data_IF_728425095971
#
_entry.id   IF_728425095971
#
_cell.length_a   1.000
_cell.length_b   1.000
_cell.length_c   1.000
_cell.angle_alpha   90.00
_cell.angle_beta   90.00
_cell.angle_gamma   90.00
#
_symmetry.space_group_name_H-M   'P 1'
#
loop_
_entity.id
_entity.type
_entity.pdbx_description
1 polymer ?
#
# COMPACT_ATOMS: atom_id res chain seq x y z
N UNK A 1 34.79 -4.92 -27.57
CA UNK A 1 35.10 -6.15 -27.58
C UNK A 1 36.18 -6.80 -26.39
N UNK A 2 35.51 -7.62 -25.26
CA UNK A 2 36.28 -8.70 -24.74
C UNK A 2 35.39 -8.93 -23.19
N UNK A 3 34.37 -10.08 -23.46
CA UNK A 3 33.32 -10.42 -22.50
C UNK A 3 34.78 -11.40 -21.35
N UNK A 4 34.43 -11.14 -20.34
CA UNK A 4 34.67 -12.14 -19.76
C UNK A 4 33.84 -13.28 -19.17
N UNK A 5 34.76 -14.10 -19.57
CA UNK A 5 34.60 -15.89 -19.40
C UNK A 5 34.48 -15.84 -18.01
N UNK A 6 33.13 -16.36 -17.54
CA UNK A 6 32.90 -16.66 -15.97
C UNK A 6 33.25 -18.19 -15.99
N UNK A 7 34.67 -19.04 -15.14
CA UNK A 7 34.84 -20.31 -14.65
C UNK A 7 33.43 -20.92 -14.30
N UNK A 8 33.40 -21.64 -14.43
CA UNK A 8 32.31 -23.15 -14.15
C UNK A 8 32.89 -23.60 -12.40
N UNK A 9 32.06 -23.11 -11.66
CA UNK A 9 32.09 -23.72 -10.30
C UNK A 9 31.00 -24.28 -9.87
N UNK A 10 30.82 -25.73 -9.65
CA UNK A 10 29.54 -25.91 -9.18
C UNK A 10 28.77 -26.18 -7.74
N UNK A 11 27.88 -25.99 -7.69
CA UNK A 11 27.10 -25.57 -6.49
C UNK A 11 26.45 -24.54 -6.10
N UNK A 12 25.71 -23.96 -7.37
CA UNK A 12 24.81 -22.65 -7.53
C UNK A 12 23.46 -23.96 -7.23
N UNK A 13 22.44 -24.16 -6.33
CA UNK A 13 21.36 -24.45 -6.39
C UNK A 13 20.88 -23.05 -6.79
N UNK A 14 20.36 -23.94 -8.22
CA UNK A 14 19.67 -22.88 -9.25
C UNK A 14 18.26 -22.12 -8.47
N UNK A 15 18.18 -20.71 -8.75
CA UNK A 15 17.25 -20.05 -8.02
C UNK A 15 15.82 -20.63 -8.97
N UNK A 16 14.79 -20.64 -8.54
CA UNK A 16 13.50 -20.94 -9.38
C UNK A 16 13.66 -19.75 -10.39
N UNK A 17 13.56 -20.10 -11.88
CA UNK A 17 13.41 -18.40 -12.56
C UNK A 17 12.30 -17.54 -12.17
N UNK A 18 12.67 -16.59 -11.99
CA UNK A 18 11.95 -15.39 -11.08
C UNK A 18 11.31 -14.44 -12.51
N UNK A 19 9.83 -14.55 -12.30
CA UNK A 19 9.39 -13.29 -13.13
C UNK A 19 9.50 -12.28 -12.92
N UNK A 20 10.43 -11.09 -13.38
CA UNK A 20 10.67 -10.08 -13.63
C UNK A 20 9.57 -9.27 -13.78
N UNK A 21 9.34 -7.77 -13.30
CA UNK A 21 8.11 -7.07 -13.17
C UNK A 21 8.41 -5.47 -13.45
N UNK A 22 8.54 -4.98 -14.51
CA UNK A 22 8.76 -3.98 -14.99
C UNK A 22 7.19 -3.07 -14.62
N UNK A 23 7.31 -2.22 -13.71
CA UNK A 23 6.10 -1.17 -12.93
C UNK A 23 6.50 -0.25 -14.23
N UNK A 24 7.47 0.60 -14.80
CA UNK A 24 7.27 1.68 -15.73
C UNK A 24 7.06 1.08 -17.34
N UNK A 25 7.29 0.00 -17.48
CA UNK A 25 7.16 -0.79 -19.04
C UNK A 25 5.27 -0.81 -19.17
N UNK A 26 4.69 -1.11 -20.33
CA UNK A 26 3.27 -1.53 -20.36
C UNK A 26 3.85 -2.81 -20.24
N UNK A 27 2.41 -3.57 -20.46
CA UNK A 27 2.05 -4.61 -20.05
C UNK A 27 2.56 -5.50 -21.75
N UNK A 28 3.30 -6.42 -21.67
CA UNK A 28 3.69 -7.29 -22.56
C UNK A 28 2.38 -7.55 -23.76
N UNK A 29 2.32 -7.01 -25.10
CA UNK A 29 1.26 -6.71 -25.64
C UNK A 29 1.01 -8.25 -26.81
N UNK A 30 2.39 -9.35 -26.87
CA UNK A 30 2.15 -9.92 -27.17
C UNK A 30 1.74 -11.29 -26.29
N UNK A 31 1.84 -11.16 -25.04
CA UNK A 31 1.31 -11.87 -24.20
C UNK A 31 -0.25 -11.94 -24.15
N UNK A 32 -0.84 -13.35 -24.01
CA UNK A 32 -2.25 -13.93 -23.74
C UNK A 32 -2.88 -12.69 -22.97
N UNK A 33 -4.00 -11.86 -23.20
CA UNK A 33 -4.52 -11.21 -22.21
C UNK A 33 -5.59 -12.51 -21.74
N UNK A 34 -5.40 -12.57 -20.57
CA UNK A 34 -5.50 -14.11 -19.94
C UNK A 34 -5.57 -13.40 -18.08
N UNK A 35 -6.66 -13.14 -17.68
CA UNK A 35 -6.64 -12.54 -16.62
C UNK A 35 -6.93 -13.87 -15.04
N UNK A 36 -5.54 -13.81 -14.86
CA UNK A 36 -5.53 -16.04 -13.92
C UNK A 36 -5.34 -15.11 -12.01
N UNK A 37 -5.47 -16.10 -11.19
CA UNK A 37 -5.46 -15.98 -9.98
C UNK A 37 -4.22 -17.24 -9.77
N UNK A 38 -3.59 -16.75 -8.69
CA UNK A 38 -2.57 -17.33 -8.36
C UNK A 38 -2.31 -16.61 -7.18
N UNK A 39 -1.91 -17.77 -6.07
CA UNK A 39 -1.12 -18.23 -4.65
C UNK A 39 0.03 -17.69 -4.94
N UNK A 40 0.60 -17.08 -4.33
CA UNK A 40 2.64 -16.77 -4.12
C UNK A 40 3.21 -17.90 -4.75
N UNK A 41 4.01 -17.95 -5.60
CA UNK A 41 4.54 -19.47 -5.84
C UNK A 41 6.17 -18.54 -6.12
N UNK A 42 6.81 -19.94 -6.31
CA UNK A 42 8.30 -18.75 -6.04
C UNK A 42 8.99 -18.10 -6.99
N UNK A 43 8.28 -18.50 -8.60
CA UNK A 43 8.48 -17.67 -9.60
C UNK A 43 7.87 -16.09 -9.68
N UNK A 44 6.80 -16.01 -8.48
CA UNK A 44 6.67 -14.56 -8.58
C UNK A 44 6.69 -13.57 -7.21
N UNK A 45 7.77 -14.18 -5.97
CA UNK A 45 8.24 -13.96 -5.10
C UNK A 45 9.00 -12.52 -5.10
N UNK A 46 9.68 -12.16 -6.42
CA UNK A 46 10.48 -11.10 -6.73
C UNK A 46 9.13 -9.68 -7.03
N UNK A 47 8.62 -10.30 -8.45
CA UNK A 47 7.54 -9.33 -8.52
C UNK A 47 6.33 -9.09 -7.55
N UNK A 48 5.84 -9.97 -6.05
CA UNK A 48 5.03 -9.30 -5.53
C UNK A 48 6.00 -8.52 -4.55
N UNK A 49 7.00 -8.61 -4.33
CA UNK A 49 8.24 -7.81 -3.44
C UNK A 49 7.68 -6.29 -3.84
N UNK A 50 8.27 -6.30 -5.13
CA UNK A 50 8.10 -4.96 -6.21
C UNK A 50 6.77 -4.05 -6.36
N UNK A 51 5.80 -4.81 -6.51
CA UNK A 51 4.62 -4.62 -6.43
C UNK A 51 4.26 -4.12 -5.07
N UNK A 52 4.36 -4.42 -4.20
CA UNK A 52 4.16 -4.18 -2.31
C UNK A 52 5.53 -2.94 -2.73
N UNK A 53 6.22 -2.77 -2.94
CA UNK A 53 7.25 -1.32 -2.65
C UNK A 53 6.45 -0.79 -3.85
N UNK A 54 6.07 -0.26 -4.52
CA UNK A 54 5.30 0.34 -5.68
C UNK A 54 4.12 1.13 -4.85
N UNK A 55 3.53 0.06 -4.05
CA UNK A 55 2.52 0.96 -3.32
C UNK A 55 3.21 1.98 -2.15
N UNK A 56 4.09 2.04 -1.50
CA UNK A 56 4.45 2.65 -0.75
C UNK A 56 4.85 4.20 -1.63
N UNK A 57 5.44 3.67 -2.72
CA UNK A 57 6.04 5.10 -3.82
C UNK A 57 4.59 5.78 -3.98
N UNK A 58 3.43 4.62 -4.15
CA UNK A 58 2.14 5.52 -4.60
C UNK A 58 1.57 6.31 -3.37
N UNK A 59 1.87 5.62 -2.23
CA UNK A 59 1.77 6.10 -0.93
C UNK A 59 2.27 7.87 -0.48
N UNK A 60 3.20 7.20 -1.07
CA UNK A 60 4.43 8.89 -0.52
C UNK A 60 3.94 9.74 -1.73
N UNK A 61 3.75 9.63 -3.15
CA UNK A 61 2.92 11.04 -3.93
C UNK A 61 1.76 11.07 -3.36
N UNK A 62 1.45 10.21 -2.63
CA UNK A 62 -0.31 10.67 -2.16
C UNK A 62 -0.23 11.67 -0.73
N UNK A 63 0.97 11.45 0.10
CA UNK A 63 1.61 12.13 1.13
C UNK A 63 2.31 12.89 0.53
N UNK A 64 3.01 13.44 -0.07
CA UNK A 64 3.31 14.72 -0.43
C UNK A 64 1.87 15.59 -1.82
N UNK A 65 1.43 15.07 -2.38
CA UNK A 65 0.03 15.93 -2.72
C UNK A 65 -0.83 16.29 -1.26
N UNK A 66 -0.98 15.61 -0.72
CA UNK A 66 -1.71 15.43 0.39
C UNK A 66 -1.53 17.24 1.47
N UNK A 67 0.04 16.97 1.70
CA UNK A 67 0.60 17.96 2.18
C UNK A 67 0.47 19.34 1.82
N UNK A 68 1.03 18.77 0.02
CA UNK A 68 0.61 20.43 -0.34
C UNK A 68 -0.76 21.19 -0.53
N UNK A 69 -1.78 20.12 -0.96
CA UNK A 69 -3.07 20.51 -0.71
C UNK A 69 -3.31 20.79 0.74
N UNK A 70 -2.60 21.08 1.73
CA UNK A 70 -3.40 20.72 3.28
C UNK A 70 -3.71 22.64 3.45
N UNK A 71 -4.80 22.81 4.17
CA UNK A 71 -5.15 24.07 4.58
C UNK A 71 -4.18 24.88 5.62
N UNK A 72 -3.10 24.21 6.13
CA UNK A 72 -1.68 24.84 6.67
C UNK A 72 -0.96 25.11 5.55
N UNK A 73 -0.53 24.36 4.57
CA UNK A 73 0.51 25.10 3.59
C UNK A 73 -0.06 25.68 2.38
N UNK A 74 -1.66 25.76 2.20
CA UNK A 74 -2.56 26.64 1.14
C UNK A 74 -1.66 28.22 2.32
N UNK A 75 -2.25 28.05 3.84
CA UNK A 75 -2.22 29.32 4.27
C UNK A 75 -0.96 29.83 4.44
N UNK A 76 -0.22 29.29 4.83
CA UNK A 76 1.25 29.74 4.05
C UNK A 76 1.37 30.44 2.79
N UNK A 77 1.37 29.70 2.05
CA UNK A 77 1.04 30.26 0.96
C UNK A 77 0.05 31.93 0.65
N UNK A 78 -0.60 31.57 0.88
CA UNK A 78 -1.22 32.82 0.91
C UNK A 78 -1.35 34.03 1.60
N UNK A 79 -0.80 33.70 2.81
CA UNK A 79 -0.13 34.97 3.83
C UNK A 79 1.50 35.63 3.40
N UNK A 80 1.76 34.38 3.04
CA UNK A 80 3.25 34.59 2.37
C UNK A 80 3.52 35.32 1.75
N UNK A 81 2.34 35.44 0.57
CA UNK A 81 2.27 36.30 -0.85
C UNK A 81 1.58 37.42 -0.77
N UNK A 82 0.58 37.91 -0.06
CA UNK A 82 0.10 38.84 0.99
C UNK A 82 0.78 39.71 1.05
N UNK A 83 1.51 39.10 1.78
CA UNK A 83 3.21 39.73 3.05
C UNK A 83 4.13 40.53 1.95
N UNK A 84 4.31 39.54 0.88
CA UNK A 84 5.40 39.84 -0.04
C UNK A 84 4.79 41.26 -0.75
N UNK A 85 3.82 41.06 -1.51
CA UNK A 85 3.17 42.00 -2.10
C UNK A 85 2.63 43.35 -1.50
N UNK A 86 2.43 42.79 -0.39
CA UNK A 86 2.00 44.47 0.26
C UNK A 86 3.39 44.62 0.71
N UNK A 87 4.49 44.36 1.10
CA UNK A 87 5.80 44.97 0.91
C UNK A 87 6.17 45.32 -0.44
N UNK A 88 6.40 45.03 -1.57
CA UNK A 88 6.97 45.43 -2.76
C UNK A 88 6.01 46.88 -3.66
N UNK A 89 4.35 46.30 -3.01
CA UNK A 89 3.46 47.49 -3.36
C UNK A 89 3.31 48.23 -2.85
N UNK A 90 4.02 48.63 -1.30
CA UNK A 90 3.89 49.57 -0.21
C UNK A 90 4.11 51.08 -0.79
N UNK A 91 4.60 51.28 -0.97
CA UNK A 91 5.28 52.74 -2.33
C UNK A 91 3.88 53.04 -3.12
N UNK A 92 3.67 52.06 -3.78
CA UNK A 92 2.36 52.51 -4.91
C UNK A 92 1.08 53.04 -4.10
N UNK A 93 0.72 51.86 -2.77
CA UNK A 93 -0.61 52.03 -2.10
C UNK A 93 -0.24 53.55 -1.48
N UNK A 94 1.10 53.95 -0.68
CA UNK A 94 1.10 55.36 -0.08
C UNK A 94 1.13 56.34 -1.06
N UNK A 95 1.60 56.60 -2.57
CA UNK A 95 0.53 57.40 -3.22
C UNK A 95 -0.54 57.80 -4.08
N UNK A 96 -1.54 56.47 -3.74
CA UNK A 96 -2.62 56.11 -3.96
C UNK A 96 -3.65 57.07 -3.44
N UNK A 97 -4.86 57.58 -4.01
CA UNK A 97 -5.94 58.54 -3.40
C UNK A 97 -7.11 58.00 -3.00
N UNK A 98 -6.54 56.43 -2.65
CA UNK A 98 -7.50 55.22 -2.23
C UNK A 98 -7.08 53.25 -3.17
N UNK A 99 -8.40 52.79 -2.57
CA UNK A 99 -8.13 51.53 -3.21
C UNK A 99 -8.57 51.31 -4.88
N UNK A 100 -8.90 52.76 -4.96
CA UNK A 100 -9.57 52.39 -6.75
C UNK A 100 -8.26 53.15 -7.45
N UNK A 101 -8.47 54.26 -7.12
CA UNK A 101 -7.22 54.76 -7.80
C UNK A 101 -5.56 53.79 -7.81
N UNK A 102 -5.21 52.88 -6.87
CA UNK A 102 -4.44 51.99 -6.88
C UNK A 102 -4.72 50.55 -7.83
N UNK A 103 -5.65 49.88 -7.90
CA UNK A 103 -5.97 49.49 -8.86
C UNK A 103 -6.29 49.83 -10.48
N UNK A 104 -6.62 51.35 -10.53
CA UNK A 104 -6.20 51.81 -11.61
C UNK A 104 -4.55 52.56 -12.37
N UNK A 105 -4.43 52.43 -11.11
CA UNK A 105 -2.12 52.44 -11.17
C UNK A 105 -1.63 51.02 -11.72
N UNK A 106 -2.42 50.38 -11.28
CA UNK A 106 -1.92 48.68 -11.78
C UNK A 106 -1.74 48.67 -13.10
N UNK A 107 -3.39 49.03 -13.52
CA UNK A 107 -3.01 48.68 -14.88
C UNK A 107 -2.62 49.89 -15.94
N UNK A 108 -2.39 51.18 -15.44
CA UNK A 108 -1.85 51.79 -16.36
C UNK A 108 -0.34 52.01 -16.36
N UNK A 109 0.21 51.60 -15.21
CA UNK A 109 1.78 51.69 -14.82
C UNK A 109 2.44 50.48 -15.09
N UNK A 110 3.62 50.33 -16.31
CA UNK A 110 4.81 49.03 -16.24
C UNK A 110 4.84 48.56 -15.14
N UNK A 111 5.64 49.57 -14.10
CA UNK A 111 6.52 49.74 -13.04
C UNK A 111 6.24 48.71 -12.42
N UNK A 112 4.89 48.97 -11.64
CA UNK A 112 4.32 48.17 -11.03
C UNK A 112 4.25 46.58 -11.49
N UNK A 113 3.77 46.65 -12.68
CA UNK A 113 3.95 45.24 -13.54
C UNK A 113 5.08 44.72 -13.04
N UNK A 114 6.36 45.56 -13.40
CA UNK A 114 7.93 44.69 -13.50
C UNK A 114 7.97 44.42 -11.89
N UNK A 115 7.32 45.44 -11.03
CA UNK A 115 7.38 44.97 -9.26
C UNK A 115 7.29 43.86 -9.40
N UNK A 116 5.68 43.21 -9.73
CA UNK A 116 5.04 41.86 -9.48
C UNK A 116 5.98 40.92 -10.00
N UNK A 117 7.09 40.63 -10.70
CA UNK A 117 8.03 39.56 -11.35
C UNK A 117 8.76 39.75 -10.07
N UNK A 118 8.94 40.22 -9.43
CA UNK A 118 9.73 40.01 -8.08
C UNK A 118 9.01 39.08 -7.07
N UNK A 119 7.57 39.00 -7.03
CA UNK A 119 7.01 38.58 -6.39
C UNK A 119 7.54 36.30 -6.82
N UNK A 120 7.90 36.32 -8.14
CA UNK A 120 8.68 35.05 -8.52
C UNK A 120 9.43 34.41 -7.68
N UNK A 121 10.38 34.95 -6.90
CA UNK A 121 11.75 34.62 -6.32
C UNK A 121 10.51 33.94 -4.68
N UNK A 122 9.71 35.17 -4.20
CA UNK A 122 9.18 34.67 -3.32
C UNK A 122 8.23 33.99 -3.18
N UNK A 123 7.71 33.69 -4.44
CA UNK A 123 6.83 32.12 -4.73
C UNK A 123 7.52 30.83 -4.70
N UNK A 124 8.68 30.86 -5.18
CA UNK A 124 9.71 29.80 -5.43
C UNK A 124 10.59 29.16 -3.88
N UNK A 125 10.43 30.30 -3.26
CA UNK A 125 11.02 29.87 -1.61
C UNK A 125 10.10 29.39 -0.91
N UNK A 126 8.42 29.64 -1.08
CA UNK A 126 7.59 29.01 -0.75
C UNK A 126 7.25 27.49 -0.96
N UNK A 127 7.31 27.47 -2.22
CA UNK A 127 6.99 26.29 -3.08
C UNK A 127 8.15 24.92 -2.85
N UNK A 128 9.78 25.78 -2.36
CA UNK A 128 10.49 25.01 -2.09
C UNK A 128 10.35 24.93 -0.63
N UNK A 129 9.86 25.60 0.28
CA UNK A 129 9.77 25.01 2.07
C UNK A 129 8.87 23.94 1.84
N UNK A 130 7.41 24.24 1.10
CA UNK A 130 6.51 23.38 1.06
C UNK A 130 6.82 21.79 0.60
N UNK A 131 7.63 22.05 -0.52
CA UNK A 131 8.12 21.05 -1.07
C UNK A 131 9.20 20.04 -0.25
N UNK A 132 9.88 21.01 0.68
CA UNK A 132 10.88 20.39 1.62
C UNK A 132 10.50 19.42 2.86
N UNK A 133 9.21 20.18 2.89
CA UNK A 133 8.26 19.81 4.02
C UNK A 133 7.77 18.32 3.75
N UNK A 134 7.20 18.70 2.51
CA UNK A 134 6.70 17.24 1.93
C UNK A 134 7.41 16.12 2.03
N UNK A 135 9.28 16.73 1.48
CA UNK A 135 9.73 15.17 0.83
C UNK A 135 10.09 14.36 2.72
N UNK A 136 10.43 15.61 3.71
CA UNK A 136 10.23 15.03 4.79
C UNK A 136 9.42 14.09 5.92
N UNK A 137 8.24 14.76 5.15
CA UNK A 137 6.99 13.64 5.99
C UNK A 137 6.64 12.72 4.97
N UNK A 138 6.61 12.13 3.84
CA UNK A 138 6.61 11.69 3.48
C UNK A 138 7.82 10.55 2.87
N UNK A 139 9.39 10.67 3.92
CA UNK A 139 10.39 10.35 3.46
C UNK A 139 10.31 8.75 4.04
N UNK A 140 9.55 8.38 5.24
CA UNK A 140 9.65 7.00 5.87
C UNK A 140 8.50 6.58 5.23
N UNK A 141 7.68 6.81 4.09
CA UNK A 141 7.29 5.86 3.10
C UNK A 141 8.21 5.25 1.66
N UNK A 142 9.08 5.97 1.66
CA UNK A 142 10.09 5.98 0.89
C UNK A 142 10.89 5.01 1.76
N UNK A 143 11.10 5.12 2.49
CA UNK A 143 12.21 4.55 3.16
C UNK A 143 11.81 2.90 3.81
N UNK A 144 10.36 2.59 3.67
CA UNK A 144 10.09 1.39 3.87
C UNK A 144 9.99 0.82 2.22
N UNK A 145 9.48 1.41 1.31
CA UNK A 145 9.73 1.00 -0.18
C UNK A 145 11.72 0.88 -0.24
N UNK A 146 12.21 1.14 -0.09
CA UNK A 146 13.80 1.11 -0.24
C UNK A 146 14.62 -0.06 0.28
N UNK A 147 13.85 -0.39 1.96
CA UNK A 147 14.38 -1.51 2.49
C UNK A 147 13.11 -2.94 2.85
N UNK A 148 12.38 -2.66 1.71
CA UNK A 148 11.45 -4.09 1.92
C UNK A 148 11.93 -5.39 1.45
N UNK A 149 13.35 -5.34 0.99
CA UNK A 149 13.88 -6.60 0.83
C UNK A 149 14.64 -6.93 1.80
N UNK A 150 14.99 -6.29 3.14
CA UNK A 150 15.51 -6.68 3.88
C UNK A 150 14.57 -7.88 5.04
N UNK A 151 15.70 -8.24 5.45
CA UNK A 151 14.72 -9.82 6.02
C UNK A 151 13.74 -9.44 7.26
N UNK A 152 13.82 -8.48 7.82
CA UNK A 152 13.02 -7.98 8.98
C UNK A 152 11.74 -7.60 8.25
N UNK A 153 11.71 -6.79 7.42
CA UNK A 153 10.84 -6.42 6.16
C UNK A 153 9.91 -7.34 5.51
N UNK A 154 10.22 -8.11 4.70
CA UNK A 154 9.95 -9.41 4.32
C UNK A 154 9.35 -10.56 5.49
N UNK A 155 10.12 -10.59 6.60
CA UNK A 155 9.14 -11.20 7.44
C UNK A 155 7.88 -10.31 8.35
N UNK A 156 8.13 -9.39 8.29
CA UNK A 156 6.83 -8.49 8.54
C UNK A 156 6.03 -7.93 7.62
N UNK A 157 5.99 -8.18 6.54
CA UNK A 157 5.04 -8.00 4.97
C UNK A 157 4.40 -9.72 4.99
N UNK A 158 5.58 -10.63 4.79
CA UNK A 158 5.19 -12.22 4.80
C UNK A 158 5.13 -13.03 5.79
N UNK A 159 5.68 -12.50 6.88
CA UNK A 159 5.23 -13.99 8.30
C UNK A 159 6.23 -14.48 7.91
N UNK A 160 7.50 -14.77 6.62
CA UNK A 160 8.45 -16.04 6.38
C UNK A 160 9.47 -15.05 5.41
N UNK A 161 10.53 -16.12 5.56
CA UNK A 161 11.53 -15.84 4.53
C UNK A 161 11.10 -15.96 3.16
N UNK A 162 10.65 -14.58 2.74
CA UNK A 162 10.18 -15.16 0.48
C UNK A 162 11.90 -15.03 0.04
N UNK A 163 13.12 -15.10 0.62
CA UNK A 163 14.33 -15.71 -0.05
C UNK A 163 14.51 -16.66 -0.29
N UNK A 164 14.40 -17.12 1.00
CA UNK A 164 14.60 -18.98 0.77
C UNK A 164 13.41 -20.06 0.16
N UNK A 165 12.08 -19.05 0.34
CA UNK A 165 10.65 -19.51 -0.73
C UNK A 165 11.37 -19.06 -2.09
N UNK A 166 11.65 -18.22 -2.59
CA UNK A 166 12.17 -18.16 -3.77
C UNK A 166 12.61 -19.18 -4.56
N UNK A 167 13.85 -20.30 -3.50
CA UNK A 167 14.70 -20.81 -4.41
C UNK A 167 13.92 -22.47 -4.00
N UNK A 168 13.04 -22.46 -3.74
CA UNK A 168 12.28 -23.68 -3.48
C UNK A 168 11.59 -23.89 -4.79
N UNK A 169 11.62 -25.19 -5.47
CA UNK A 169 11.31 -26.46 -6.31
C UNK A 169 10.41 -26.88 -6.30
N UNK A 170 9.05 -26.38 -6.29
CA UNK A 170 7.58 -27.11 -5.99
C UNK A 170 7.74 -28.51 -6.21
N UNK A 171 8.55 -28.26 -7.74
CA UNK A 171 8.85 -29.93 -8.07
C UNK A 171 9.30 -30.67 -8.11
N UNK A 172 9.98 -31.00 -7.40
CA UNK A 172 11.01 -31.41 -6.30
C UNK A 172 10.76 -32.17 -4.93
N UNK A 173 11.96 -33.23 -4.62
CA UNK A 173 11.60 -33.37 -3.44
C UNK A 173 11.62 -33.18 -1.96
N UNK A 174 10.79 -32.54 -1.48
CA UNK A 174 11.02 -31.15 -0.53
C UNK A 174 10.50 -32.08 0.65
N UNK A 175 11.08 -31.30 1.74
CA UNK A 175 11.45 -31.56 3.06
C UNK A 175 10.04 -31.22 3.95
N UNK A 176 9.70 -31.66 4.98
CA UNK A 176 8.40 -31.41 5.42
C UNK A 176 8.54 -29.85 6.42
N UNK A 177 9.92 -29.38 6.39
CA UNK A 177 9.94 -27.50 5.95
C UNK A 177 10.21 -26.60 5.13
N UNK A 178 10.45 -27.66 4.48
CA UNK A 178 10.17 -26.71 2.67
C UNK A 178 8.69 -26.64 2.36
N UNK A 179 8.34 -28.05 2.46
CA UNK A 179 6.58 -27.93 2.47
C UNK A 179 6.25 -27.34 3.30
N UNK A 180 6.27 -26.53 4.20
CA UNK A 180 5.49 -25.85 5.23
C UNK A 180 5.93 -24.24 4.79
N UNK A 181 7.18 -23.74 4.13
CA UNK A 181 7.54 -22.53 3.82
C UNK A 181 6.88 -22.50 2.28
N UNK A 182 6.41 -23.56 1.64
CA UNK A 182 5.54 -23.43 0.69
C UNK A 182 4.16 -23.01 0.71
N UNK A 183 3.75 -23.84 1.69
CA UNK A 183 2.45 -23.45 2.19
C UNK A 183 2.14 -21.97 2.66
N UNK A 184 2.83 -21.80 3.62
CA UNK A 184 3.02 -19.69 3.42
C UNK A 184 2.63 -18.94 2.43
N UNK A 185 3.51 -19.43 1.13
CA UNK A 185 2.94 -18.88 -0.15
C UNK A 185 1.36 -18.53 -0.56
N UNK A 186 0.59 -19.86 0.35
CA UNK A 186 -0.82 -19.66 -0.02
C UNK A 186 -1.16 -18.11 1.23
N UNK A 187 -0.76 -17.85 2.09
CA UNK A 187 -1.29 -16.19 2.14
C UNK A 187 -1.14 -15.18 1.84
N UNK A 188 -0.68 -15.24 0.18
CA UNK A 188 -0.87 -14.34 -0.82
C UNK A 188 -1.24 -14.67 -1.49
N UNK A 189 -1.84 -13.70 -2.04
CA UNK A 189 -2.89 -13.83 -3.70
C UNK A 189 -2.63 -12.77 -4.16
N UNK A 190 -2.11 -13.04 -5.56
CA UNK A 190 -1.79 -12.23 -6.70
C UNK A 190 -2.94 -12.75 -8.11
N UNK A 191 -2.81 -11.33 -8.73
CA UNK A 191 -4.25 -11.07 -9.40
C UNK A 191 -3.19 -11.08 -10.84
N UNK A 192 -2.98 -12.34 -11.68
CA UNK A 192 -1.96 -11.92 -12.45
C UNK A 192 -2.86 -11.87 -14.06
N UNK A 193 -2.52 -10.46 -15.10
CA UNK A 193 -2.80 -10.33 -16.27
C UNK A 193 -1.50 -10.39 -17.34
N UNK A 194 -1.64 -10.91 -18.33
CA UNK A 194 -0.55 -11.22 -19.51
C UNK A 194 0.46 -11.44 -18.70
N UNK A 195 0.64 -12.62 -17.38
CA UNK A 195 2.06 -13.21 -17.63
C UNK A 195 2.75 -12.32 -15.97
N UNK A 196 1.76 -10.83 -16.40
CA UNK A 196 2.29 -9.81 -14.99
C UNK A 196 1.45 -9.97 -13.93
N UNK A 197 1.72 -9.97 -12.71
CA UNK A 197 0.84 -9.51 -11.36
C UNK A 197 0.67 -7.91 -11.64
N UNK A 198 -0.79 -8.06 -11.41
CA UNK A 198 -1.02 -6.28 -11.28
C UNK A 198 -1.65 -5.99 -10.21
N UNK A 199 -2.03 -7.08 -9.29
CA UNK A 199 -2.64 -6.75 -7.74
C UNK A 199 -1.94 -7.85 -6.68
N UNK A 200 -2.01 -7.58 -5.51
CA UNK A 200 -1.26 -8.64 -4.40
C UNK A 200 -1.99 -8.20 -3.52
N UNK A 201 -2.13 -9.09 -2.37
CA UNK A 201 -2.34 -9.44 -1.09
C UNK A 201 -2.14 -10.61 -0.34
N UNK A 202 -1.20 -10.02 0.72
CA UNK A 202 -0.84 -10.47 1.90
C UNK A 202 -1.18 -10.70 3.38
N UNK A 203 -1.45 -11.80 3.58
CA UNK A 203 -2.21 -12.04 5.26
C UNK A 203 -0.86 -12.43 6.26
N UNK A 204 -1.09 -12.18 7.14
CA UNK A 204 -0.03 -12.60 8.33
C UNK A 204 -1.03 -13.07 9.78
N UNK A 205 -0.89 -13.85 10.42
CA UNK A 205 -1.82 -14.40 11.21
C UNK A 205 -0.82 -13.96 12.14
N UNK A 206 -1.15 -13.31 13.12
CA UNK A 206 -0.84 -12.68 14.45
C UNK A 206 -0.81 -13.41 15.90
N UNK A 207 -0.27 -14.94 15.92
CA UNK A 207 -0.52 -15.95 16.16
C UNK A 207 -0.06 -15.51 18.25
N UNK A 208 1.01 -14.34 18.33
CA UNK A 208 1.29 -14.11 19.78
C UNK A 208 0.06 -13.28 20.52
N UNK A 209 -0.40 -12.48 19.66
CA UNK A 209 -1.45 -11.61 19.89
C UNK A 209 -3.14 -12.75 19.75
N UNK A 210 -3.19 -14.23 19.97
CA UNK A 210 -4.27 -14.50 19.31
C UNK A 210 -4.18 -15.59 20.61
N UNK A 211 -5.94 -16.06 21.08
CA UNK A 211 -6.24 -16.42 22.46
C UNK A 211 -7.47 -17.18 21.92
N UNK A 212 -7.89 -17.94 22.37
CA UNK A 212 -8.94 -19.22 22.32
C UNK A 212 -10.03 -18.33 21.99
N UNK A 213 -10.18 -17.40 22.69
CA UNK A 213 -11.42 -16.53 21.97
C UNK A 213 -11.48 -15.52 20.98
N UNK A 214 -10.30 -14.93 20.43
CA UNK A 214 -9.92 -14.05 19.54
C UNK A 214 -9.03 -14.49 18.90
N UNK A 215 -9.35 -14.91 17.75
CA UNK A 215 -7.81 -15.41 16.46
C UNK A 215 -7.32 -13.78 15.82
N UNK A 216 -6.49 -13.46 15.70
CA UNK A 216 -5.73 -11.91 14.76
C UNK A 216 -5.02 -12.45 13.58
N UNK A 217 -5.49 -11.92 12.77
CA UNK A 217 -4.92 -12.06 11.55
C UNK A 217 -5.14 -10.57 11.04
N UNK A 218 -3.66 -10.25 10.03
CA UNK A 218 -3.20 -8.73 9.63
C UNK A 218 -2.70 -9.11 8.10
N UNK A 219 -3.91 -7.92 7.48
CA UNK A 219 -3.78 -7.42 6.08
C UNK A 219 -2.15 -7.06 6.19
N UNK A 220 -1.35 -7.22 5.94
CA UNK A 220 0.20 -6.84 5.65
C UNK A 220 0.28 -6.03 4.50
N UNK A 221 -0.17 -6.22 3.24
CA UNK A 221 0.04 -5.74 2.29
C UNK A 221 -1.03 -5.58 1.28
N UNK A 222 -1.86 -4.99 0.62
CA UNK A 222 -2.91 -4.61 -0.34
C UNK A 222 -2.46 -3.74 -1.73
N UNK A 223 -2.15 -3.88 -2.87
CA UNK A 223 -1.90 -3.51 -3.62
C UNK A 223 -2.64 -3.33 -5.04
N UNK A 224 -2.72 -2.54 -5.84
CA UNK A 224 -3.38 -2.89 -6.98
C UNK A 224 -2.47 -1.46 -8.41
N UNK A 225 -2.08 -2.19 -8.98
CA UNK A 225 -1.14 -1.13 -10.05
C UNK A 225 -2.18 -0.19 -9.96
N UNK A 226 -1.88 1.42 -10.54
CA UNK A 226 -2.64 2.11 -10.47
C UNK A 226 -3.52 1.81 -11.95
N UNK A 227 -3.20 1.82 -13.48
CA UNK A 227 -3.64 1.64 -14.30
C UNK A 227 -4.83 0.58 -14.10
N UNK A 228 -4.79 -0.22 -12.99
CA UNK A 228 -6.23 -1.26 -12.66
C UNK A 228 -6.82 -1.44 -11.82
N UNK A 229 -7.20 0.02 -11.04
CA UNK A 229 -7.87 0.77 -9.80
C UNK A 229 -8.99 0.59 -10.28
N UNK A 230 -9.89 0.95 -11.49
CA UNK A 230 -11.20 0.92 -11.91
C UNK A 230 -11.64 -0.23 -11.46
N UNK A 231 -10.91 -0.76 -11.54
CA UNK A 231 -11.42 -3.02 -12.11
C UNK A 231 -11.50 -3.21 -11.06
N UNK A 232 -11.93 -2.82 -10.10
CA UNK A 232 -12.66 -3.00 -8.43
C UNK A 232 -12.04 -4.58 -7.91
N UNK A 233 -10.49 -4.54 -8.52
CA UNK A 233 -9.60 -5.45 -7.06
C UNK A 233 -9.26 -5.93 -5.71
N UNK A 234 -9.51 -4.07 -5.58
CA UNK A 234 -9.40 -4.13 -3.87
C UNK A 234 -10.39 -4.86 -3.52
N UNK A 235 -11.66 -4.55 -3.97
CA UNK A 235 -12.97 -5.80 -3.66
C UNK A 235 -12.67 -6.79 -3.76
N UNK A 236 -12.16 -7.75 -4.49
CA UNK A 236 -12.12 -9.06 -4.78
C UNK A 236 -10.97 -9.54 -3.93
N UNK A 237 -9.56 -8.83 -3.49
CA UNK A 237 -8.29 -8.92 -2.46
C UNK A 237 -9.03 -9.19 -1.07
N UNK A 238 -10.11 -8.06 -0.55
CA UNK A 238 -10.53 -8.37 0.89
C UNK A 238 -11.16 -9.22 0.40
N UNK A 239 -12.11 -9.63 0.34
CA UNK A 239 -13.30 -10.57 -0.08
C UNK A 239 -12.29 -11.76 0.04
N UNK A 240 -11.55 -12.20 -1.03
CA UNK A 240 -10.23 -12.92 -0.66
C UNK A 240 -9.82 -12.98 0.84
N UNK A 241 -9.64 -12.13 1.08
CA UNK A 241 -8.94 -12.18 2.84
C UNK A 241 -9.77 -12.68 3.99
N UNK A 242 -10.67 -12.05 3.91
CA UNK A 242 -11.89 -12.59 5.11
C UNK A 242 -12.23 -13.92 4.57
N UNK A 243 -12.29 -14.85 3.41
CA UNK A 243 -12.07 -16.04 3.29
C UNK A 243 -10.98 -16.72 3.70
N UNK A 244 -9.68 -16.65 3.38
CA UNK A 244 -8.81 -16.78 3.57
C UNK A 244 -8.42 -16.68 5.36
N UNK A 245 -8.50 -15.94 5.89
CA UNK A 245 -8.70 -15.70 7.30
C UNK A 245 -9.28 -16.84 8.10
N UNK A 246 -10.74 -17.55 7.63
CA UNK A 246 -11.43 -18.63 8.42
C UNK A 246 -10.48 -19.66 7.95
N UNK A 247 -9.82 -19.85 6.78
CA UNK A 247 -9.13 -21.12 6.44
C UNK A 247 -7.98 -21.13 7.72
N UNK A 248 -7.57 -20.04 7.47
CA UNK A 248 -6.29 -20.05 8.50
C UNK A 248 -6.60 -20.18 10.14
N UNK A 249 -7.77 -19.49 10.34
CA UNK A 249 -8.34 -20.02 11.48
C UNK A 249 -8.44 -21.29 11.98
N UNK A 250 -9.14 -22.00 10.70
CA UNK A 250 -9.63 -23.75 11.13
C UNK A 250 -7.93 -24.26 11.12
N UNK A 251 -7.35 -24.55 10.49
CA UNK A 251 -5.89 -24.45 10.05
C UNK A 251 -5.30 -24.38 11.74
N UNK A 252 -5.18 -23.58 12.08
CA UNK A 252 -4.68 -23.14 13.57
C UNK A 252 -5.61 -23.59 15.02
N UNK A 253 -6.88 -23.85 14.54
CA UNK A 253 -7.67 -24.63 15.26
C UNK A 253 -7.93 -25.96 15.28
N UNK A 254 -7.85 -27.00 13.87
CA UNK A 254 -7.54 -28.47 14.08
C UNK A 254 -6.43 -28.72 15.31
N UNK A 255 -6.36 -27.82 16.34
CA UNK A 255 -5.00 -28.42 17.21
C UNK A 255 -6.00 -28.49 18.70
N UNK A 256 -7.17 -27.72 18.70
CA UNK A 256 -7.87 -27.36 19.86
C UNK A 256 -9.34 -27.32 19.99
N UNK A 257 -10.01 -27.74 20.57
CA UNK A 257 -11.49 -29.02 21.17
C UNK A 257 -12.09 -27.97 20.72
N UNK A 258 -12.59 -26.84 20.87
CA UNK A 258 -13.21 -25.78 20.96
C UNK A 258 -13.48 -24.30 20.07
N UNK A 259 -14.01 -24.74 19.14
CA UNK A 259 -14.06 -23.80 17.96
C UNK A 259 -15.29 -23.21 17.67
N UNK A 260 -16.34 -23.21 18.16
CA UNK A 260 -17.73 -22.77 17.77
C UNK A 260 -18.05 -21.47 18.41
N UNK A 261 -17.41 -20.37 19.00
CA UNK A 261 -17.57 -18.85 19.47
C UNK A 261 -16.32 -18.11 19.42
N UNK A 262 -15.33 -18.15 18.74
CA UNK A 262 -14.16 -17.85 18.14
C UNK A 262 -14.30 -16.83 17.81
N UNK A 263 -13.85 -15.19 17.70
CA UNK A 263 -14.11 -14.31 16.70
C UNK A 263 -12.49 -14.05 15.94
N UNK A 264 -12.65 -13.76 14.34
CA UNK A 264 -11.74 -13.77 13.97
C UNK A 264 -11.87 -12.28 13.72
N UNK A 265 -10.23 -11.21 14.08
CA UNK A 265 -10.64 -10.06 13.66
C UNK A 265 -9.48 -9.58 13.13
N UNK A 266 -9.61 -9.39 11.82
CA UNK A 266 -8.84 -8.73 10.46
C UNK A 266 -8.68 -7.24 10.54
N UNK A 267 -7.14 -7.00 10.85
CA UNK A 267 -6.81 -5.85 10.63
C UNK A 267 -5.66 -5.44 9.39
N UNK A 268 -6.08 -4.32 9.21
CA UNK A 268 -5.20 -3.44 8.00
C UNK A 268 -5.06 -2.35 8.21
N UNK A 269 -4.14 -1.78 7.69
CA UNK A 269 -3.28 -0.53 8.17
C UNK A 269 -4.09 0.30 6.83
N UNK A 270 -4.30 1.93 7.03
CA UNK A 270 -4.68 2.38 5.96
C UNK A 270 -3.75 3.89 6.81
N UNK A 271 -3.84 5.06 5.57
CA UNK A 271 -3.34 6.43 6.02
C UNK A 271 -4.08 7.57 5.64
N UNK A 272 -4.27 8.42 6.72
CA UNK A 272 -5.27 9.28 6.52
C UNK A 272 -5.39 10.15 5.48
N UNK A 273 -4.08 10.08 4.88
CA UNK A 273 -4.20 10.84 3.61
C UNK A 273 -4.89 10.11 2.11
N UNK A 274 -4.86 8.98 2.63
CA UNK A 274 -5.67 7.85 1.57
C UNK A 274 -7.22 8.14 1.66
N UNK A 275 -8.22 9.14 1.54
CA UNK A 275 -9.74 9.27 1.37
C UNK A 275 -9.93 8.49 0.90
N UNK A 276 -9.61 7.59 -0.49
CA UNK A 276 -10.10 6.55 -0.88
C UNK A 276 -10.22 5.24 -0.36
N UNK A 277 -8.63 5.05 0.37
CA UNK A 277 -8.91 3.62 0.75
C UNK A 277 -9.82 3.50 2.15
N UNK A 278 -9.45 4.18 2.49
CA UNK A 278 -10.47 4.64 4.03
C UNK A 278 -12.17 4.19 3.64
N UNK A 279 -12.60 5.26 2.94
CA UNK A 279 -14.11 5.00 2.29
C UNK A 279 -14.49 3.76 2.40
N UNK A 280 -13.24 2.91 1.05
CA UNK A 280 -13.53 1.11 0.92
C UNK A 280 -13.61 0.43 1.91
N UNK A 281 -12.63 0.52 2.97
CA UNK A 281 -12.30 -0.32 3.90
C UNK A 281 -13.78 -0.10 5.08
N UNK A 282 -14.50 1.56 5.36
CA UNK A 282 -15.48 1.76 5.84
C UNK A 282 -16.81 0.93 5.10
N UNK A 283 -17.20 1.22 4.24
CA UNK A 283 -17.97 0.49 3.09
C UNK A 283 -17.88 -0.77 2.98
N UNK A 284 -17.09 -1.89 3.82
CA UNK A 284 -16.60 -3.38 4.05
C UNK A 284 -16.95 -3.55 4.79
N UNK A 285 -17.46 -2.56 6.32
CA UNK A 285 -17.31 -2.51 7.52
C UNK A 285 -16.08 -2.39 8.25
N UNK A 286 -15.11 -2.42 7.84
CA UNK A 286 -13.66 -2.06 8.31
C UNK A 286 -13.97 -0.76 9.56
N UNK A 287 -14.35 -0.97 11.13
CA UNK A 287 -14.37 0.27 12.38
C UNK A 287 -12.53 0.32 12.07
N UNK A 288 -12.01 1.94 12.62
CA UNK A 288 -10.89 2.50 12.90
C UNK A 288 -11.01 1.81 14.31
N UNK A 289 -9.72 1.21 14.61
CA UNK A 289 -9.48 0.42 16.02
C UNK A 289 -8.32 1.07 16.50
N UNK A 290 -7.41 1.48 15.91
CA UNK A 290 -6.24 2.22 16.75
C UNK A 290 -5.64 3.79 15.73
N UNK A 291 -4.83 4.82 16.10
CA UNK A 291 -4.12 5.60 15.05
C UNK A 291 -2.64 5.82 15.83
N UNK A 292 -2.41 6.23 14.89
CA UNK A 292 -0.68 5.94 14.68
C UNK A 292 0.12 7.86 14.24
N UNK A 293 0.71 8.47 14.89
CA UNK A 293 1.47 9.57 14.25
C UNK A 293 2.94 8.88 13.11
N UNK A 294 3.36 7.80 13.45
CA UNK A 294 4.02 7.20 13.05
C UNK A 294 3.70 6.56 12.27
N UNK A 295 4.30 6.79 10.66
CA UNK A 295 3.87 6.34 9.73
C UNK A 295 4.46 4.54 9.43
N UNK A 296 5.70 4.48 9.58
CA UNK A 296 6.45 2.96 9.52
C UNK A 296 6.03 2.63 11.15
N UNK A 297 6.09 1.07 11.06
CA UNK A 297 5.58 0.39 12.97
C UNK A 297 7.16 0.23 13.11
N UNK A 298 7.85 -0.21 12.92
CA UNK A 298 9.14 -0.35 13.17
C UNK A 298 10.16 0.55 13.68
N UNK A 299 10.09 1.99 13.06
CA UNK A 299 11.12 3.20 13.61
C UNK A 299 10.40 3.90 15.15
N UNK A 300 11.43 3.86 16.07
CA UNK A 300 11.33 5.35 16.87
C UNK A 300 11.51 6.69 16.11
N UNK A 301 10.41 7.02 16.00
CA UNK A 301 10.08 8.16 15.17
C UNK A 301 10.41 9.20 15.94
N UNK A 302 11.18 10.26 15.36
CA UNK A 302 11.56 11.71 15.65
C UNK A 302 10.40 12.39 16.23
N UNK A 303 10.77 13.12 17.44
CA UNK A 303 9.37 13.84 18.21
C UNK A 303 8.92 15.12 17.29
N UNK A 304 9.95 16.00 16.21
CA UNK A 304 9.54 17.01 15.42
C UNK A 304 8.74 16.09 14.23
N UNK A 305 9.14 15.05 13.80
CA UNK A 305 8.46 14.75 12.31
C UNK A 305 6.86 14.23 13.10
N UNK A 306 6.86 13.58 14.40
CA UNK A 306 5.25 13.40 14.93
C UNK A 306 4.43 14.11 15.14
N UNK A 307 5.13 15.63 15.78
CA UNK A 307 4.83 16.49 16.04
C UNK A 307 4.81 17.32 13.96
N UNK A 308 4.98 17.21 13.62
CA UNK A 308 4.54 17.62 12.26
C UNK A 308 3.44 17.07 11.63
N UNK A 309 3.35 15.84 11.81
CA UNK A 309 2.63 14.35 11.33
C UNK A 309 0.80 15.00 12.16
N UNK A 310 1.00 15.26 13.19
CA UNK A 310 -0.37 15.45 14.24
C UNK A 310 -0.58 17.04 13.55
N UNK A 311 -0.12 17.46 13.69
CA UNK A 311 -0.26 19.14 13.31
C UNK A 311 -1.07 19.15 11.86
N UNK A 312 -0.50 18.29 11.15
CA UNK A 312 -0.92 18.06 9.51
C UNK A 312 -2.19 17.02 9.24
N UNK A 313 -2.55 16.25 10.43
CA UNK A 313 -3.39 15.52 10.30
C UNK A 313 -2.83 14.20 9.70
N UNK A 314 -1.76 13.76 9.87
CA UNK A 314 -0.60 12.67 8.79
C UNK A 314 -0.73 11.77 9.74
N UNK A 315 -1.73 10.70 9.77
CA UNK A 315 -1.62 9.33 10.73
C UNK A 315 -2.15 8.15 10.06
N UNK A 316 -1.31 7.01 10.03
CA UNK A 316 -1.44 5.65 10.09
C UNK A 316 -2.81 5.20 10.98
N UNK A 317 -3.54 4.70 10.59
CA UNK A 317 -4.78 4.17 11.04
C UNK A 317 -5.02 2.82 11.22
N UNK A 318 -4.93 2.13 11.75
CA UNK A 318 -5.46 0.41 12.09
C UNK A 318 -6.80 0.31 12.31
N UNK A 319 -7.28 -0.33 11.20
CA UNK A 319 -8.94 -0.29 11.07
C UNK A 319 -9.05 -2.30 10.84
N UNK A 320 -10.25 -2.32 11.73
CA UNK A 320 -10.56 -3.82 11.92
C UNK A 320 -11.38 -4.17 11.55
N UNK A 321 -12.12 -5.45 11.37
CA UNK A 321 -13.77 -6.03 11.01
C UNK A 321 -13.54 -7.27 12.01
N UNK A 322 -14.64 -7.66 12.81
CA UNK A 322 -14.66 -9.00 13.35
C UNK A 322 -15.36 -10.30 12.03
N UNK A 323 -15.25 -11.22 12.47
CA UNK A 323 -16.18 -12.20 11.67
C UNK A 323 -16.26 -13.17 12.99
N UNK A 324 -17.53 -13.71 13.12
CA UNK A 324 -17.20 -15.27 13.70
C UNK A 324 -16.45 -16.31 12.54
N UNK A 325 -16.42 -17.54 13.64
CA UNK A 325 -15.63 -18.36 13.18
C UNK A 325 -17.20 -19.69 12.72
N UNK A 326 -18.29 -19.53 13.16
CA UNK A 326 -19.37 -20.39 13.28
C UNK A 326 -20.20 -19.84 11.72
N UNK A 327 -20.84 -20.76 11.13
CA UNK A 327 -21.53 -20.91 9.84
C UNK A 327 -21.16 -19.93 8.43
N UNK A 328 -20.26 -21.10 7.82
CA UNK A 328 -19.92 -20.39 6.04
C UNK A 328 -20.97 -20.36 5.60
N UNK A 329 -22.23 -20.32 5.46
CA UNK A 329 -23.68 -20.92 4.66
C UNK A 329 -24.25 -19.82 5.41
N UNK A 330 -24.35 -19.24 6.43
CA UNK A 330 -25.44 -17.91 7.22
C UNK A 330 -24.76 -16.69 7.44
N UNK A 331 -23.61 -16.47 7.47
CA UNK A 331 -22.92 -14.90 6.60
C UNK A 331 -23.42 -14.38 5.91
N UNK A 332 -24.54 -13.61 5.82
CA UNK A 332 -24.90 -13.05 4.44
C UNK A 332 -23.70 -12.35 3.70
N UNK A 333 -22.52 -11.43 4.20
CA UNK A 333 -21.44 -11.26 3.24
C UNK A 333 -20.94 -12.64 2.68
N UNK A 334 -20.47 -13.70 2.96
CA UNK A 334 -20.37 -14.93 2.70
C UNK A 334 -20.84 -15.17 1.66
N UNK A 335 -22.62 -15.25 1.61
CA UNK A 335 -23.05 -16.02 1.04
C UNK A 335 -23.00 -15.20 -1.08
N UNK A 336 -22.92 -13.69 -0.11
CA UNK A 336 -23.04 -12.58 -2.16
C UNK A 336 -21.25 -12.98 -2.14
N UNK A 337 -20.13 -13.16 -1.61
CA UNK A 337 -18.89 -13.35 -1.67
C UNK A 337 -18.70 -14.53 -2.70
N UNK A 338 -19.55 -15.95 -2.37
CA UNK A 338 -19.44 -16.94 -2.92
C UNK A 338 -20.38 -17.07 -3.92
N UNK A 339 -20.94 -16.45 -4.27
CA UNK A 339 -22.13 -16.54 -5.36
C UNK A 339 -21.22 -15.40 -6.62
N UNK A 340 -20.44 -14.37 -6.43
CA UNK A 340 -19.49 -13.80 -7.47
C UNK A 340 -19.06 -14.89 -8.20
N UNK A 341 -19.55 -14.79 -9.87
CA UNK A 341 -18.73 -15.84 -10.31
C UNK A 341 -17.24 -15.80 -10.53
N UNK A 342 -16.25 -14.93 -10.15
CA UNK A 342 -14.74 -15.33 -9.75
C UNK A 342 -14.39 -15.96 -8.88
N UNK A 343 -15.59 -16.58 -7.95
CA UNK A 343 -14.89 -17.61 -7.19
C UNK A 343 -15.64 -18.86 -7.23
N UNK A 344 -16.18 -18.97 -7.91
CA UNK A 344 -16.96 -20.54 -8.43
C UNK A 344 -15.97 -20.99 -9.45
N UNK A 345 -14.96 -19.97 -9.87
CA UNK A 345 -13.98 -21.40 -11.23
C UNK A 345 -12.61 -21.47 -10.08
N UNK A 346 -12.33 -21.34 -8.59
CA UNK A 346 -11.35 -21.43 -7.99
C UNK A 346 -11.66 -22.97 -7.72
N UNK A 347 -12.90 -23.31 -7.08
CA UNK A 347 -12.50 -24.96 -6.90
C UNK A 347 -12.49 -25.90 -7.63
N UNK A 348 -11.32 -26.77 -7.11
CA UNK A 348 -10.84 -27.93 -7.99
C UNK A 348 -11.75 -29.15 -7.95
N UNK A 349 -12.28 -28.98 -9.27
CA UNK A 349 -13.70 -30.08 -9.92
C UNK A 349 -13.52 -31.13 -8.49
N UNK A 350 -14.26 -30.89 -7.38
CA UNK A 350 -14.22 -32.19 -6.80
C UNK A 350 -15.39 -33.64 -7.95
N UNK A 351 -13.93 -34.37 -7.82
CA UNK A 351 -13.90 -36.08 -8.95
C UNK A 351 -15.38 -36.25 -7.95
N UNK A 352 -16.47 -36.23 -8.58
CA UNK A 352 -17.82 -36.86 -8.46
C UNK A 352 -17.54 -38.38 -8.01
N UNK A 353 -17.41 -38.78 -7.21
CA UNK A 353 -17.56 -40.42 -6.81
C UNK A 353 -18.77 -40.82 -7.38
N UNK A 354 -18.69 -41.54 -8.44
CA UNK A 354 -20.13 -42.33 -9.46
C UNK A 354 -19.97 -42.99 -8.28
N UNK A 355 -21.11 -42.88 -7.58
CA UNK A 355 -21.88 -44.42 -6.81
C UNK A 355 -22.08 -45.62 -7.97
#
# INVERSE_FOLDING_TARGET
MRQPTLGANDNVLSMVAQKFVDLNEPLNPEAKPTLAKSSLTPEYAEASLILHGDYYRQLQGSCNRYIFWHPISMSIWVVGLVAAAAYFLRDYYAISNGLLDFFAQFVARSDMKFELIYLLPCTVLIFAFIGLSAHLLSDDLRDIADKLDQPDRIEELYGFDLRKFAKEDPNSRLSPKQKALLQNGENTHLIVYRNSPIAVITLKPLLDNSTEANYFVRITGLHVRKVFVKADFHTLLIDWALLRSRQLFHEYSKKKSDVDSCKINILVDAYSFDKTYIKFLQSRSFGRVSSSTLLDKSKKGSNLIQSLNKLLGITRDTFGVTIIAKNGDEDPLLNAIKTVPYYKSSQPNQVRKRK
#
